data_IF_663456593690
#
_entry.id   IF_663456593690
#
_cell.length_a   1.000
_cell.length_b   1.000
_cell.length_c   1.000
_cell.angle_alpha   90.00
_cell.angle_beta   90.00
_cell.angle_gamma   90.00
#
_symmetry.space_group_name_H-M   'P 1'
#
loop_
_entity.id
_entity.type
_entity.pdbx_description
1 polymer ?
#
# COMPACT_ATOMS: atom_id res chain seq x y z
N UNK A 1 -24.52 -19.73 31.49
CA UNK A 1 -24.48 -20.53 29.62
C UNK A 1 -23.08 -20.11 28.78
N UNK A 2 -22.40 -20.83 28.50
CA UNK A 2 -21.17 -20.59 27.45
C UNK A 2 -21.69 -20.25 26.36
N UNK A 3 -21.65 -19.15 25.93
CA UNK A 3 -21.59 -18.28 24.31
C UNK A 3 -20.71 -19.53 23.64
N UNK A 4 -21.35 -19.77 21.93
CA UNK A 4 -20.85 -20.04 20.97
C UNK A 4 -21.84 -19.90 19.59
N UNK A 5 -20.68 -20.66 18.87
CA UNK A 5 -21.91 -19.69 17.57
C UNK A 5 -22.81 -20.24 16.36
N UNK A 6 -23.25 -21.32 17.34
CA UNK A 6 -24.67 -21.89 17.59
C UNK A 6 -25.53 -20.97 18.04
N UNK A 7 -25.56 -21.17 19.20
CA UNK A 7 -26.11 -19.94 20.80
C UNK A 7 -26.52 -18.66 20.46
N UNK A 8 -25.11 -17.70 20.06
CA UNK A 8 -24.66 -16.58 20.28
C UNK A 8 -25.75 -15.60 19.94
N UNK A 9 -26.69 -15.51 18.90
CA UNK A 9 -27.44 -14.75 18.39
C UNK A 9 -29.13 -15.09 18.76
N UNK A 10 -29.21 -16.11 19.26
CA UNK A 10 -30.65 -16.59 20.36
C UNK A 10 -30.34 -16.03 21.62
N UNK A 11 -29.04 -16.21 22.44
CA UNK A 11 -29.05 -15.34 23.76
C UNK A 11 -28.48 -13.93 23.97
N UNK A 12 -28.35 -13.20 22.31
CA UNK A 12 -28.30 -11.91 22.15
C UNK A 12 -29.68 -11.41 22.36
N UNK A 13 -30.53 -11.76 21.25
CA UNK A 13 -32.02 -11.52 20.97
C UNK A 13 -32.52 -12.28 22.89
N UNK A 14 -32.63 -13.24 23.99
CA UNK A 14 -32.81 -13.28 25.31
C UNK A 14 -32.41 -11.68 25.78
N UNK A 15 -30.82 -11.86 25.75
CA UNK A 15 -30.46 -10.78 26.85
C UNK A 15 -30.91 -9.09 26.52
N UNK A 16 -31.13 -8.94 25.44
CA UNK A 16 -31.91 -7.62 24.52
C UNK A 16 -33.47 -7.69 25.30
N UNK A 17 -34.13 -9.00 24.92
CA UNK A 17 -35.79 -8.53 25.62
C UNK A 17 -35.51 -8.49 27.15
N UNK A 18 -34.53 -9.29 27.77
CA UNK A 18 -34.22 -8.58 29.37
C UNK A 18 -33.57 -7.37 29.68
N UNK A 19 -33.45 -7.15 28.57
CA UNK A 19 -32.46 -5.32 28.82
C UNK A 19 -31.38 -5.40 29.77
N UNK A 20 -30.42 -6.93 29.54
CA UNK A 20 -28.91 -6.84 30.48
C UNK A 20 -27.80 -6.70 29.48
N UNK A 21 -27.47 -5.13 29.53
CA UNK A 21 -26.22 -4.30 28.86
C UNK A 21 -25.42 -5.34 28.95
N UNK A 22 -24.62 -5.76 30.12
CA UNK A 22 -23.19 -6.39 30.24
C UNK A 22 -23.38 -7.79 28.98
N UNK A 23 -24.40 -8.10 29.25
CA UNK A 23 -24.74 -9.66 28.67
C UNK A 23 -25.05 -9.49 26.90
N UNK A 24 -25.54 -8.34 26.43
CA UNK A 24 -25.62 -7.81 25.18
C UNK A 24 -24.55 -7.54 25.01
N UNK A 25 -23.35 -6.87 25.74
CA UNK A 25 -22.28 -7.03 25.23
C UNK A 25 -21.54 -8.06 25.18
N UNK A 26 -21.22 -8.70 26.10
CA UNK A 26 -20.54 -10.25 25.72
C UNK A 26 -20.72 -10.84 24.63
N UNK A 27 -22.31 -10.24 24.44
CA UNK A 27 -22.85 -11.53 23.02
C UNK A 27 -22.41 -10.52 21.47
N UNK A 28 -22.14 -9.69 21.81
CA UNK A 28 -21.21 -8.43 20.25
C UNK A 28 -20.33 -8.77 20.41
N UNK A 29 -19.42 -8.97 21.14
CA UNK A 29 -18.11 -9.37 21.55
C UNK A 29 -17.67 -10.63 21.04
N UNK A 30 -18.72 -11.64 20.98
CA UNK A 30 -18.40 -12.71 20.25
C UNK A 30 -18.82 -12.68 18.82
N UNK A 31 -20.19 -12.33 18.75
CA UNK A 31 -20.44 -11.95 17.03
C UNK A 31 -19.52 -11.51 16.51
N UNK A 32 -19.28 -10.79 16.97
CA UNK A 32 -18.53 -9.48 15.77
C UNK A 32 -16.84 -10.57 15.70
N UNK A 33 -16.22 -11.34 16.78
CA UNK A 33 -14.99 -11.92 16.50
C UNK A 33 -15.43 -13.47 15.79
N UNK A 34 -16.67 -13.94 15.25
CA UNK A 34 -16.97 -14.96 15.32
C UNK A 34 -18.16 -14.80 13.53
N UNK A 35 -17.98 -13.51 13.04
CA UNK A 35 -18.79 -13.03 12.54
C UNK A 35 -18.82 -14.20 11.05
N UNK A 36 -17.67 -14.14 10.60
CA UNK A 36 -17.56 -15.18 9.25
C UNK A 36 -18.15 -16.41 9.04
N UNK A 37 -18.35 -17.34 10.81
CA UNK A 37 -18.80 -18.50 11.22
C UNK A 37 -20.19 -18.87 11.30
N UNK A 38 -20.91 -17.30 12.15
CA UNK A 38 -22.02 -17.39 12.74
C UNK A 38 -23.28 -18.00 11.27
N UNK A 39 -24.33 -18.29 11.44
CA UNK A 39 -25.48 -18.29 11.30
C UNK A 39 -26.07 -16.63 10.26
N UNK A 40 -25.37 -15.71 9.42
CA UNK A 40 -25.88 -14.71 9.31
C UNK A 40 -27.47 -14.16 9.13
N UNK A 41 -28.38 -15.83 8.47
CA UNK A 41 -29.81 -15.90 8.38
C UNK A 41 -30.47 -15.77 9.89
N UNK A 42 -30.09 -15.69 10.57
CA UNK A 42 -30.77 -16.07 12.38
C UNK A 42 -30.75 -14.52 12.60
N UNK A 43 -29.13 -13.84 12.39
CA UNK A 43 -28.98 -12.67 12.80
C UNK A 43 -29.92 -11.47 12.11
N UNK A 44 -29.93 -11.85 10.71
CA UNK A 44 -30.94 -10.59 9.61
C UNK A 44 -32.07 -11.23 10.37
N UNK A 45 -32.94 -12.43 10.28
CA UNK A 45 -34.38 -12.41 10.87
C UNK A 45 -34.32 -11.80 11.88
N UNK A 46 -33.66 -11.78 13.06
CA UNK A 46 -33.68 -10.71 14.76
C UNK A 46 -33.25 -9.24 14.12
N UNK A 47 -32.88 -8.44 13.00
CA UNK A 47 -32.18 -7.41 13.01
C UNK A 47 -33.23 -6.14 13.05
N UNK A 48 -34.65 -6.30 13.03
CA UNK A 48 -35.57 -5.33 13.18
C UNK A 48 -35.87 -5.30 14.73
N UNK A 49 -35.86 -6.47 15.40
CA UNK A 49 -35.99 -6.25 16.67
C UNK A 49 -35.07 -5.84 17.02
N UNK A 50 -33.74 -5.84 16.79
CA UNK A 50 -32.34 -5.27 17.64
C UNK A 50 -32.28 -3.77 17.20
N UNK A 51 -32.74 -3.52 16.64
CA UNK A 51 -32.64 -1.98 15.91
C UNK A 51 -31.12 -2.03 15.38
N UNK A 52 -30.75 -0.82 14.20
CA UNK A 52 -29.97 -0.31 14.24
C UNK A 52 -28.10 0.09 15.07
N UNK A 53 -29.00 0.52 16.18
CA UNK A 53 -27.82 0.48 17.30
C UNK A 53 -27.09 -0.80 17.76
N UNK A 54 -27.84 -1.79 17.91
CA UNK A 54 -26.76 -3.09 18.42
C UNK A 54 -26.36 -3.59 16.96
N UNK A 55 -26.39 -3.69 15.46
CA UNK A 55 -25.95 -3.85 14.52
C UNK A 55 -25.10 -3.19 14.78
N UNK A 56 -25.39 -1.63 14.48
CA UNK A 56 -23.63 -1.02 14.53
C UNK A 56 -22.89 -0.94 15.85
N UNK A 57 -23.21 -1.39 16.90
CA UNK A 57 -22.03 -1.92 17.83
C UNK A 57 -21.42 -3.27 17.57
N UNK A 58 -22.43 -4.56 16.55
CA UNK A 58 -21.55 -5.00 16.09
C UNK A 58 -20.33 -5.48 14.77
N UNK A 59 -21.23 -4.06 14.21
CA UNK A 59 -20.14 -3.78 12.68
C UNK A 59 -19.14 -2.68 13.14
N UNK A 60 -18.97 -1.76 14.30
CA UNK A 60 -17.99 -0.72 14.49
C UNK A 60 -17.11 -1.41 15.73
N UNK A 61 -17.33 -3.10 15.80
CA UNK A 61 -16.61 -3.55 17.06
C UNK A 61 -15.04 -4.16 16.67
N UNK A 62 -14.08 -3.05 17.77
CA UNK A 62 -12.99 -3.82 17.60
C UNK A 62 -12.51 -5.32 17.11
N UNK A 63 -13.16 -6.37 17.66
CA UNK A 63 -13.47 -7.55 17.55
C UNK A 63 -13.62 -8.04 16.27
N UNK A 64 -14.32 -7.36 15.18
CA UNK A 64 -14.99 -7.60 13.91
C UNK A 64 -14.02 -8.44 12.76
N UNK A 65 -14.36 -9.56 13.27
CA UNK A 65 -13.30 -10.62 11.71
C UNK A 65 -14.83 -10.77 10.73
N UNK A 66 -13.91 -10.85 9.37
CA UNK A 66 -14.68 -11.11 8.61
C UNK A 66 -13.84 -11.92 7.38
N UNK A 67 -14.81 -13.13 6.77
CA UNK A 67 -14.40 -13.96 5.86
C UNK A 67 -13.77 -12.88 4.24
N UNK A 68 -14.48 -11.89 3.91
CA UNK A 68 -14.21 -11.25 3.16
C UNK A 68 -15.20 -9.74 2.78
N UNK A 69 -14.73 -8.89 2.60
CA UNK A 69 -15.80 -7.90 2.12
C UNK A 69 -16.95 -7.84 1.72
N UNK A 70 -16.75 -8.08 0.14
CA UNK A 70 -17.70 -9.02 -0.24
C UNK A 70 -19.22 -9.57 0.32
N UNK A 71 -18.62 -10.78 1.21
CA UNK A 71 -19.64 -11.39 1.99
C UNK A 71 -20.33 -10.56 3.20
N UNK A 72 -19.80 -9.57 3.77
CA UNK A 72 -20.01 -8.53 4.48
C UNK A 72 -21.02 -7.52 4.18
N UNK A 73 -20.26 -7.17 2.84
CA UNK A 73 -21.48 -5.85 1.90
C UNK A 73 -23.04 -6.97 1.51
N UNK A 74 -22.67 -7.79 0.86
CA UNK A 74 -23.68 -8.70 0.76
C UNK A 74 -24.54 -8.84 1.60
N UNK A 75 -24.31 -9.27 3.35
CA UNK A 75 -25.11 -8.82 4.28
C UNK A 75 -26.00 -7.84 4.42
N UNK A 76 -25.20 -6.69 4.06
CA UNK A 76 -25.60 -5.17 4.57
C UNK A 76 -26.40 -4.86 3.61
N UNK A 77 -26.53 -4.76 2.07
CA UNK A 77 -27.25 -5.33 1.08
C UNK A 77 -28.41 -6.20 1.43
N UNK A 78 -28.17 -7.23 2.24
CA UNK A 78 -29.25 -8.14 2.70
C UNK A 78 -30.64 -7.52 3.70
N UNK A 79 -29.79 -6.52 4.75
CA UNK A 79 -30.81 -5.83 5.82
C UNK A 79 -30.91 -4.47 4.87
N UNK A 80 -30.23 -4.11 3.91
CA UNK A 80 -31.24 -2.61 3.85
C UNK A 80 -32.69 -2.90 2.71
N UNK A 81 -32.48 -4.18 2.40
CA UNK A 81 -33.45 -4.69 1.26
C UNK A 81 -34.85 -4.87 2.35
N UNK A 82 -34.67 -5.14 3.46
CA UNK A 82 -36.03 -5.41 4.67
C UNK A 82 -36.38 -3.92 4.92
N UNK A 83 -35.22 -3.11 4.92
CA UNK A 83 -35.76 -2.12 5.94
C UNK A 83 -34.90 -0.32 5.56
N UNK A 84 -35.37 0.58 5.22
CA UNK A 84 -34.90 1.87 5.15
C UNK A 84 -33.95 1.94 6.18
N UNK A 85 -34.65 1.34 7.93
CA UNK A 85 -33.39 1.83 8.69
C UNK A 85 -32.29 1.68 8.86
N UNK A 86 -32.08 0.59 8.09
CA UNK A 86 -30.40 0.15 8.08
C UNK A 86 -29.44 0.52 6.56
N UNK A 87 -30.22 1.60 6.13
CA UNK A 87 -29.35 2.39 4.54
C UNK A 87 -27.96 3.06 6.06
N UNK A 88 -27.66 3.58 7.29
CA UNK A 88 -26.47 4.28 7.65
C UNK A 88 -25.70 3.05 7.64
N UNK A 89 -26.00 2.00 7.86
CA UNK A 89 -25.03 0.56 7.90
C UNK A 89 -24.36 0.18 7.04
N UNK A 90 -24.61 1.11 5.50
CA UNK A 90 -23.63 1.32 4.34
C UNK A 90 -22.30 1.42 4.43
N UNK A 91 -21.89 2.85 5.46
CA UNK A 91 -21.49 3.10 5.68
C UNK A 91 -19.85 2.72 6.98
N UNK A 92 -20.63 1.21 7.25
CA UNK A 92 -19.57 -0.03 7.74
C UNK A 92 -19.15 -0.97 6.52
N UNK A 93 -19.01 -1.01 5.05
CA UNK A 93 -18.55 -0.87 4.45
C UNK A 93 -17.48 -0.33 3.44
N UNK A 94 -16.27 -1.19 3.70
CA UNK A 94 -15.02 -0.81 3.21
C UNK A 94 -15.04 -1.06 1.68
N UNK A 95 -15.83 0.01 0.67
CA UNK A 95 -15.65 -0.73 -0.93
C UNK A 95 -14.50 -0.61 -1.51
N UNK A 96 -13.09 -0.16 -0.89
CA UNK A 96 -11.69 -0.08 -1.29
C UNK A 96 -11.45 -1.66 -1.52
N UNK A 97 -12.27 -2.91 -0.69
CA UNK A 97 -12.23 -4.31 -0.01
C UNK A 97 -13.31 -4.77 -1.52
N UNK A 98 -13.88 -4.20 -1.59
CA UNK A 98 -15.14 -4.69 -2.94
C UNK A 98 -15.05 -5.19 -4.09
N UNK A 99 -15.36 -6.36 -4.89
CA UNK A 99 -15.30 -6.57 -6.11
C UNK A 99 -16.82 -5.39 -6.76
N UNK A 100 -15.92 -5.59 -7.80
CA UNK A 100 -16.62 -4.96 -9.04
C UNK A 100 -18.26 -5.11 -8.82
N UNK A 101 -19.18 -6.23 -8.84
CA UNK A 101 -20.02 -7.06 -9.05
C UNK A 101 -20.51 -6.23 -7.73
N UNK A 102 -20.22 -6.42 -6.17
CA UNK A 102 -20.62 -5.95 -5.05
C UNK A 102 -21.14 -4.32 -5.49
N UNK A 103 -19.79 -3.60 -5.65
CA UNK A 103 -19.76 -2.41 -6.00
C UNK A 103 -20.86 -2.05 -6.91
N UNK A 104 -21.16 -2.48 -8.56
CA UNK A 104 -22.22 -2.34 -8.97
C UNK A 104 -23.67 -2.61 -8.24
N UNK A 105 -23.68 -3.56 -7.35
CA UNK A 105 -25.40 -3.83 -6.95
C UNK A 105 -25.59 -2.79 -5.84
N UNK A 106 -24.52 -2.19 -4.87
CA UNK A 106 -24.50 -0.83 -4.06
C UNK A 106 -24.99 0.07 -5.18
N UNK A 107 -24.14 0.55 -6.00
CA UNK A 107 -24.77 1.67 -6.96
C UNK A 107 -26.23 1.46 -7.36
N UNK A 108 -26.70 0.07 -8.05
CA UNK A 108 -27.83 0.01 -8.31
C UNK A 108 -29.10 -0.17 -7.22
N UNK A 109 -28.58 0.18 -5.79
CA UNK A 109 -29.15 0.16 -4.64
C UNK A 109 -29.83 1.64 -4.46
N UNK A 110 -28.92 2.56 -5.06
CA UNK A 110 -28.80 4.11 -4.49
C UNK A 110 -30.50 4.32 -5.20
N UNK A 111 -30.95 4.97 -3.60
CA UNK A 111 -32.42 6.09 -3.66
C UNK A 111 -32.07 7.73 -3.09
N UNK A 112 -32.98 7.76 -2.71
CA UNK A 112 -32.99 9.41 -2.50
C UNK A 112 -32.82 9.55 -1.04
N UNK A 113 -32.88 8.89 -0.12
CA UNK A 113 -32.70 8.18 1.42
C UNK A 113 -31.61 7.30 1.70
N UNK A 114 -30.51 7.04 1.04
CA UNK A 114 -29.13 6.38 1.08
C UNK A 114 -28.16 6.94 0.15
N UNK A 115 -28.56 7.76 -0.97
CA UNK A 115 -27.35 8.27 -1.40
C UNK A 115 -26.13 9.06 -0.87
N UNK A 116 -26.47 10.10 0.61
CA UNK A 116 -25.71 10.62 1.36
C UNK A 116 -24.95 9.44 1.80
N UNK A 117 -25.36 8.34 2.73
CA UNK A 117 -24.77 7.08 2.89
C UNK A 117 -23.53 6.16 2.02
N UNK A 118 -23.75 6.32 0.90
CA UNK A 118 -23.71 5.59 -0.33
C UNK A 118 -22.34 6.97 -0.58
N UNK A 119 -22.48 7.97 -1.19
CA UNK A 119 -21.31 9.00 -1.22
C UNK A 119 -20.60 9.37 0.14
N UNK A 120 -20.74 9.28 1.00
CA UNK A 120 -19.71 9.26 2.39
C UNK A 120 -18.99 8.30 2.29
N UNK A 121 -19.67 6.87 1.93
CA UNK A 121 -19.03 5.23 1.91
C UNK A 121 -17.93 5.73 0.88
N UNK A 122 -18.27 6.15 -0.39
CA UNK A 122 -17.28 6.23 -1.36
C UNK A 122 -16.01 7.45 -1.27
N UNK A 123 -16.33 8.34 -0.72
CA UNK A 123 -15.64 9.36 -0.27
C UNK A 123 -14.59 8.75 0.51
N UNK A 124 -15.46 8.33 1.69
CA UNK A 124 -14.43 7.65 2.82
C UNK A 124 -13.52 6.82 2.30
N UNK A 125 -13.79 5.57 1.50
CA UNK A 125 -13.37 4.82 0.44
C UNK A 125 -12.11 5.02 0.00
N UNK A 126 -12.27 6.57 -0.88
CA UNK A 126 -11.06 7.28 -1.42
C UNK A 126 -10.09 7.92 -0.70
N UNK A 127 -10.81 8.56 0.43
CA UNK A 127 -9.95 8.71 1.64
C UNK A 127 -9.29 7.93 2.33
N UNK A 128 -9.61 6.50 2.07
CA UNK A 128 -8.76 5.57 2.85
C UNK A 128 -7.89 5.20 1.71
N UNK A 129 -8.49 4.61 0.74
CA UNK A 129 -7.64 4.31 -0.66
C UNK A 129 -6.39 5.63 -1.14
N UNK A 130 -6.47 6.99 -0.77
CA UNK A 130 -5.93 8.05 -0.62
C UNK A 130 -4.40 8.51 0.70
N UNK A 131 -5.34 7.78 2.14
CA UNK A 131 -4.69 7.82 3.27
C UNK A 131 -4.07 6.53 3.95
N UNK A 132 -3.86 5.80 3.04
CA UNK A 132 -3.51 4.45 2.57
C UNK A 132 -2.04 3.83 3.11
N UNK A 133 -1.41 5.28 3.81
CA UNK A 133 -0.35 5.12 4.60
C UNK A 133 -0.80 5.00 6.00
N UNK A 134 -1.87 4.50 6.10
CA UNK A 134 -2.38 4.00 7.39
C UNK A 134 -3.62 3.22 6.92
N UNK A 135 -4.01 1.75 7.33
CA UNK A 135 -3.61 1.12 8.30
C UNK A 135 -3.95 -0.82 8.54
N UNK A 136 -3.82 -1.32 9.55
CA UNK A 136 -5.15 -1.97 9.96
C UNK A 136 -6.21 -2.50 9.50
N UNK A 137 -6.75 -3.84 9.49
CA UNK A 137 -6.00 -5.05 9.87
C UNK A 137 -5.75 -6.25 8.20
N UNK A 138 -4.70 -6.50 8.61
CA UNK A 138 -4.22 -7.70 8.18
C UNK A 138 -5.33 -8.64 6.91
N UNK A 139 -4.67 -9.45 5.81
CA UNK A 139 -3.30 -9.37 5.46
C UNK A 139 -2.92 -9.62 3.75
N UNK A 140 -3.04 -8.46 2.89
CA UNK A 140 -2.56 -8.65 1.41
C UNK A 140 -1.96 -7.48 0.78
N UNK A 141 -0.94 -7.32 1.27
CA UNK A 141 -0.06 -6.06 0.69
C UNK A 141 0.65 -5.69 -0.61
N UNK A 142 -0.34 -5.05 -1.46
CA UNK A 142 0.79 -5.03 -2.59
C UNK A 142 0.56 -2.82 -2.84
N UNK A 143 1.72 -2.46 -1.87
CA UNK A 143 2.22 -1.39 -1.90
C UNK A 143 1.77 -0.32 -2.74
N UNK A 144 1.29 0.53 -3.93
CA UNK A 144 1.10 1.33 -4.48
C UNK A 144 2.27 2.33 -4.10
N UNK A 145 3.64 2.49 -4.66
CA UNK A 145 4.29 3.19 -4.36
C UNK A 145 4.29 4.12 -5.24
N UNK A 146 3.85 5.50 -5.14
CA UNK A 146 3.36 6.46 -6.42
C UNK A 146 4.09 7.93 -5.96
N UNK A 147 5.32 7.65 -5.10
CA UNK A 147 6.13 8.33 -5.32
C UNK A 147 7.55 7.68 -4.81
N UNK A 148 8.30 8.31 -5.13
CA UNK A 148 9.57 7.79 -5.12
C UNK A 148 9.70 7.04 -3.56
N UNK A 149 10.75 6.06 -3.14
CA UNK A 149 11.40 5.64 -1.88
C UNK A 149 12.10 6.76 -1.58
N UNK A 150 11.99 7.38 -0.35
CA UNK A 150 11.90 8.18 0.23
C UNK A 150 13.38 8.13 1.58
N UNK A 151 14.44 7.14 0.87
CA UNK A 151 15.44 6.63 1.95
C UNK A 151 15.30 5.74 2.80
N UNK A 152 13.74 5.82 3.60
CA UNK A 152 13.99 4.83 4.95
C UNK A 152 13.83 3.93 4.72
N UNK A 153 12.83 2.69 3.60
CA UNK A 153 12.81 1.84 3.30
C UNK A 153 14.05 0.73 2.20
N UNK A 154 14.61 1.82 2.05
CA UNK A 154 16.14 1.28 1.29
C UNK A 154 17.49 1.28 1.74
N UNK A 155 18.10 0.47 1.07
CA UNK A 155 19.56 -0.34 1.61
C UNK A 155 20.17 0.42 0.70
N UNK A 156 20.79 1.28 0.42
CA UNK A 156 22.10 1.37 -0.62
C UNK A 156 23.81 1.22 -0.09
N UNK A 157 23.68 0.77 -1.09
CA UNK A 157 25.31 0.39 -1.06
C UNK A 157 26.35 0.52 -2.22
N UNK A 158 27.30 0.67 -2.66
CA UNK A 158 28.10 1.22 -3.73
C UNK A 158 28.96 0.15 -4.07
N UNK A 159 29.78 0.20 -5.27
CA UNK A 159 31.51 -0.23 -5.48
C UNK A 159 32.55 0.40 -4.44
N UNK A 160 32.17 1.37 -4.31
CA UNK A 160 33.65 2.30 -3.48
C UNK A 160 32.95 3.38 -2.81
N UNK A 161 33.04 4.02 -2.32
CA UNK A 161 32.89 5.85 -1.82
C UNK A 161 34.36 6.72 -1.62
N UNK A 162 33.92 7.87 -2.42
CA UNK A 162 35.05 8.65 -2.28
C UNK A 162 35.48 9.19 -0.88
N UNK A 163 36.87 9.63 -0.45
CA UNK A 163 37.10 10.22 0.96
C UNK A 163 35.96 11.54 1.57
N UNK A 164 35.53 11.70 2.41
CA UNK A 164 35.13 12.28 2.87
C UNK A 164 32.96 12.16 2.30
N UNK A 165 32.91 11.34 1.98
CA UNK A 165 31.48 10.86 1.71
C UNK A 165 30.88 9.73 2.25
N UNK A 166 29.29 10.03 2.54
CA UNK A 166 28.62 9.06 2.92
C UNK A 166 27.30 8.65 1.55
N UNK A 167 27.02 6.93 1.21
CA UNK A 167 26.10 6.63 0.66
C UNK A 167 24.69 6.95 1.51
N UNK A 168 24.60 7.23 2.54
CA UNK A 168 23.13 7.76 3.48
C UNK A 168 22.94 8.94 2.40
N UNK A 169 23.37 10.31 1.99
CA UNK A 169 23.20 10.85 1.45
C UNK A 169 21.94 11.05 0.05
N UNK A 170 21.92 9.68 -0.39
CA UNK A 170 21.35 9.55 -1.52
C UNK A 170 19.79 9.57 -0.82
N UNK A 171 19.21 10.14 -2.07
CA UNK A 171 17.46 10.13 -2.01
C UNK A 171 16.82 10.98 -0.78
N UNK A 172 18.32 11.87 -0.06
CA UNK A 172 17.66 12.74 0.91
C UNK A 172 17.12 13.92 0.44
N UNK A 173 16.72 13.89 -1.01
CA UNK A 173 16.57 15.62 -1.77
C UNK A 173 17.51 16.86 -1.58
N UNK A 174 18.62 16.41 -0.59
CA UNK A 174 19.43 18.01 -0.30
C UNK A 174 19.56 18.49 -1.49
N UNK A 175 20.06 19.96 -1.09
CA UNK A 175 20.64 20.94 -2.17
C UNK A 175 22.26 21.50 -2.03
N UNK A 176 22.93 20.36 -0.92
CA UNK A 176 24.00 21.07 -0.49
C UNK A 176 24.94 19.51 -0.21
N UNK A 177 24.75 18.58 -0.87
CA UNK A 177 25.32 17.27 -1.09
C UNK A 177 25.01 16.34 -2.14
N UNK A 178 26.40 15.52 -2.17
CA UNK A 178 26.15 15.02 -3.59
C UNK A 178 27.12 13.03 -3.09
N UNK A 179 26.85 12.17 -3.26
CA UNK A 179 27.46 10.96 -3.23
C UNK A 179 28.66 10.71 -4.37
N UNK A 180 29.52 10.13 -4.27
CA UNK A 180 30.93 9.72 -5.67
C UNK A 180 31.42 8.63 -5.25
N UNK A 181 31.88 8.15 -5.96
CA UNK A 181 32.33 6.75 -6.18
C UNK A 181 33.89 7.39 -6.28
N UNK A 182 34.98 5.97 -5.86
CA UNK A 182 36.11 6.41 -6.34
C UNK A 182 36.16 6.29 -7.90
N UNK A 183 37.19 7.18 -9.08
CA UNK A 183 37.85 7.05 -10.18
C UNK A 183 37.66 5.25 -10.73
N UNK A 184 36.74 4.29 -9.93
CA UNK A 184 37.26 3.10 -10.81
C UNK A 184 36.04 2.91 -12.10
N UNK A 185 36.58 1.92 -13.04
CA UNK A 185 35.79 1.62 -14.06
C UNK A 185 34.51 0.46 -13.62
N UNK A 186 33.26 0.79 -14.47
CA UNK A 186 32.20 0.00 -13.94
C UNK A 186 31.57 0.22 -12.29
N UNK A 187 31.38 1.41 -12.20
CA UNK A 187 31.60 2.15 -10.70
C UNK A 187 29.53 1.76 -10.55
N UNK A 188 29.33 1.33 -9.16
CA UNK A 188 28.34 1.08 -8.80
C UNK A 188 27.42 1.47 -7.78
N UNK A 189 25.76 1.85 -8.28
CA UNK A 189 25.00 2.10 -6.87
C UNK A 189 23.86 0.85 -6.72
N UNK A 190 23.53 0.58 -5.56
CA UNK A 190 22.73 -0.26 -5.34
C UNK A 190 21.88 -0.20 -4.04
N UNK A 191 20.21 0.24 -5.37
CA UNK A 191 19.10 0.35 -4.24
C UNK A 191 18.94 -0.97 -3.86
N UNK A 192 18.32 -1.35 -3.02
CA UNK A 192 17.98 -2.62 -2.45
C UNK A 192 17.01 -2.44 -1.48
N UNK A 193 15.59 -2.79 -1.62
CA UNK A 193 14.07 -2.65 -0.67
C UNK A 193 14.85 -3.58 0.83
N UNK A 194 14.51 -2.81 2.25
CA UNK A 194 14.88 -3.20 3.28
C UNK A 194 13.25 -4.31 3.91
N UNK A 195 13.67 -5.29 4.26
CA UNK A 195 12.06 -6.16 4.52
C UNK A 195 11.81 -7.25 3.44
N UNK A 196 10.85 -8.25 3.78
CA UNK A 196 10.53 -9.09 2.38
C UNK A 196 9.35 -7.89 1.43
N UNK A 197 9.91 -7.70 0.60
CA UNK A 197 9.51 -7.14 -0.67
C UNK A 197 10.41 -6.94 -1.60
N UNK A 198 9.09 -7.18 -2.66
CA UNK A 198 9.86 -6.97 -4.19
C UNK A 198 8.81 -5.52 -4.71
N UNK A 199 9.63 -5.36 -5.35
CA UNK A 199 8.63 -4.37 -6.51
C UNK A 199 8.93 -4.44 -8.28
N UNK A 200 7.72 -4.60 -8.70
CA UNK A 200 7.87 -4.59 -10.25
C UNK A 200 7.56 -3.12 -10.52
N UNK A 201 9.00 -2.32 -10.88
CA UNK A 201 9.49 -1.00 -11.44
C UNK A 201 8.22 -0.55 -12.68
N UNK A 202 7.72 0.68 -12.40
CA UNK A 202 6.80 1.12 -13.64
C UNK A 202 7.94 2.52 -13.81
N UNK A 203 8.51 2.98 -13.02
CA UNK A 203 9.78 4.02 -13.15
C UNK A 203 10.98 3.77 -12.73
N UNK A 204 11.86 4.79 -12.99
CA UNK A 204 13.32 5.14 -12.02
C UNK A 204 13.75 6.91 -12.12
N UNK A 205 14.16 7.28 -11.40
CA UNK A 205 15.05 8.77 -11.52
C UNK A 205 16.11 8.66 -11.04
N UNK A 206 16.49 9.76 -11.53
CA UNK A 206 18.61 10.00 -11.39
C UNK A 206 18.60 11.18 -11.27
N UNK A 207 19.18 12.11 -10.57
CA UNK A 207 19.78 13.12 -10.34
C UNK A 207 21.34 12.98 -10.24
N UNK A 208 22.27 13.71 -11.22
CA UNK A 208 23.87 13.72 -10.83
C UNK A 208 24.25 14.70 -9.46
N UNK A 209 23.89 15.72 -9.32
CA UNK A 209 24.19 16.67 -8.34
C UNK A 209 22.82 17.74 -8.31
N UNK A 210 22.95 18.43 -7.12
CA UNK A 210 21.95 19.59 -7.27
C UNK A 210 22.59 20.71 -7.69
N UNK A 211 21.60 21.40 -8.10
CA UNK A 211 21.81 22.69 -8.78
C UNK A 211 22.58 23.66 -7.95
N UNK A 212 22.71 23.96 -6.52
CA UNK A 212 23.65 24.68 -5.57
C UNK A 212 25.27 24.57 -5.63
N UNK A 213 25.75 23.36 -6.21
CA UNK A 213 27.08 22.42 -5.59
C UNK A 213 27.98 23.11 -7.26
N UNK A 214 29.48 23.77 -6.98
CA UNK A 214 30.18 24.16 -7.50
C UNK A 214 31.22 22.40 -8.07
N UNK A 215 30.58 22.14 -8.47
CA UNK A 215 31.24 20.63 -9.13
C UNK A 215 30.57 20.68 -10.53
N UNK A 216 31.46 20.70 -11.24
CA UNK A 216 31.01 21.19 -12.74
C UNK A 216 31.14 20.47 -13.71
N UNK A 217 31.72 19.07 -13.70
CA UNK A 217 32.17 18.41 -14.92
C UNK A 217 31.75 16.38 -14.88
N UNK A 218 32.06 15.75 -13.09
CA UNK A 218 32.15 14.62 -13.80
C UNK A 218 30.12 13.59 -13.70
N UNK A 219 29.57 14.91 -14.88
CA UNK A 219 28.32 14.31 -14.65
C UNK A 219 27.85 13.24 -15.55
N UNK A 220 26.91 12.40 -15.28
CA UNK A 220 26.88 11.12 -15.48
C UNK A 220 26.19 10.96 -17.03
N UNK A 221 26.33 10.15 -17.69
CA UNK A 221 25.91 10.30 -19.31
C UNK A 221 25.58 9.11 -19.86
N UNK A 222 26.71 7.81 -19.24
CA UNK A 222 26.79 6.10 -20.12
C UNK A 222 25.86 5.55 -18.86
N UNK A 223 24.78 4.77 -18.65
CA UNK A 223 24.77 3.91 -17.53
C UNK A 223 23.99 2.51 -17.88
N UNK A 224 23.66 1.85 -17.20
CA UNK A 224 22.19 0.65 -17.37
C UNK A 224 21.82 0.44 -15.76
N UNK A 225 20.73 -0.16 -15.87
CA UNK A 225 20.01 0.02 -14.47
C UNK A 225 19.80 -2.01 -14.46
N UNK A 226 20.17 -2.62 -13.58
CA UNK A 226 20.39 -4.27 -13.56
C UNK A 226 19.19 -4.30 -12.45
N UNK A 227 18.34 -5.39 -12.30
CA UNK A 227 17.15 -5.46 -11.72
C UNK A 227 17.70 -7.01 -11.12
N UNK A 228 17.56 -7.35 -9.88
CA UNK A 228 17.75 -8.61 -9.40
C UNK A 228 16.28 -9.01 -8.61
N UNK A 229 15.93 -9.96 -8.97
CA UNK A 229 14.36 -11.07 -8.85
C UNK A 229 14.72 -11.33 -7.21
N UNK A 230 13.26 -11.89 -7.13
CA UNK A 230 13.09 -12.96 -5.31
C UNK A 230 13.77 -13.96 -5.97
N UNK A 231 14.62 -14.56 -7.20
CA UNK A 231 14.69 -15.47 -7.34
C UNK A 231 16.62 -15.65 -7.58
N UNK A 232 16.69 -14.48 -7.29
CA UNK A 232 18.49 -14.14 -7.65
C UNK A 232 18.72 -14.04 -8.97
N UNK A 233 17.70 -13.99 -9.97
CA UNK A 233 18.37 -13.73 -11.45
C UNK A 233 18.31 -12.21 -11.53
N UNK A 234 19.74 -11.65 -12.08
CA UNK A 234 19.68 -10.25 -12.35
C UNK A 234 19.40 -9.90 -14.54
N UNK A 235 18.50 -9.29 -14.57
CA UNK A 235 18.15 -8.53 -15.60
C UNK A 235 18.53 -7.21 -15.83
N UNK A 236 18.68 -6.83 -17.04
CA UNK A 236 18.91 -5.07 -17.70
C UNK A 236 17.96 -5.15 -18.25
N UNK A 237 17.33 -3.75 -17.51
CA UNK A 237 16.09 -3.29 -17.63
C UNK A 237 16.00 -2.18 -18.41
N UNK A 238 17.32 -1.00 -18.55
CA UNK A 238 17.27 0.25 -19.16
C UNK A 238 18.57 0.30 -19.50
N UNK A 239 19.06 1.29 -20.40
CA UNK A 239 20.59 1.09 -20.68
C UNK A 239 20.59 2.90 -21.28
N UNK A 240 21.44 3.69 -21.30
CA UNK A 240 21.50 5.04 -21.40
C UNK A 240 22.94 5.06 -21.54
N UNK A 241 23.23 5.72 -23.47
CA UNK A 241 24.88 5.89 -24.14
C UNK A 241 24.64 7.14 -24.21
N UNK A 242 25.57 8.23 -23.90
CA UNK A 242 26.18 9.53 -24.50
C UNK A 242 24.72 10.76 -24.39
N UNK A 243 24.31 10.57 -23.15
CA UNK A 243 22.85 11.36 -22.76
C UNK A 243 23.44 12.16 -21.01
N UNK A 244 23.97 13.07 -21.47
CA UNK A 244 24.43 13.79 -20.15
C UNK A 244 23.48 14.36 -19.16
N UNK A 245 23.34 13.89 -18.21
CA UNK A 245 22.52 14.46 -17.05
C UNK A 245 22.64 16.32 -16.96
N UNK A 246 21.84 16.61 -17.21
CA UNK A 246 22.28 18.41 -16.78
C UNK A 246 22.19 18.78 -15.32
N UNK A 247 22.74 19.21 -14.28
CA UNK A 247 23.05 19.62 -13.35
C UNK A 247 21.69 20.45 -12.88
N UNK A 248 21.52 19.84 -11.91
CA UNK A 248 20.05 19.89 -10.90
C UNK A 248 19.09 18.73 -11.63
N UNK A 249 19.26 18.53 -12.36
CA UNK A 249 18.00 17.43 -13.31
C UNK A 249 17.69 16.37 -12.55
N UNK A 250 16.42 16.39 -11.87
CA UNK A 250 15.91 15.07 -12.06
C UNK A 250 15.40 14.41 -13.32
N UNK A 251 16.37 13.72 -13.90
CA UNK A 251 15.43 12.91 -15.03
C UNK A 251 14.49 11.27 -14.58
N UNK A 252 13.24 11.60 -15.17
CA UNK A 252 13.08 10.12 -15.01
C UNK A 252 12.92 9.96 -16.32
N UNK A 253 12.25 8.00 -16.13
CA UNK A 253 12.81 7.04 -17.24
C UNK A 253 11.45 6.04 -16.86
N UNK A 254 10.37 6.14 -17.81
CA UNK A 254 9.93 4.86 -17.62
C UNK A 254 10.13 3.34 -17.93
N UNK A 255 9.57 2.48 -16.69
CA UNK A 255 9.94 0.79 -17.11
C UNK A 255 8.96 0.07 -17.51
N UNK A 256 9.11 -0.72 -18.13
CA UNK A 256 7.67 -1.86 -18.87
C UNK A 256 8.46 -3.51 -18.39
N UNK A 257 7.93 -3.60 -17.47
CA UNK A 257 8.32 -5.02 -16.93
C UNK A 257 7.28 -5.60 -16.07
N UNK A 258 6.89 -6.95 -16.21
CA UNK A 258 6.27 -7.67 -15.61
C UNK A 258 6.80 -8.45 -14.39
N UNK A 259 8.26 -8.72 -14.29
CA UNK A 259 8.87 -8.98 -13.10
C UNK A 259 8.96 -8.24 -11.74
N UNK A 260 9.10 -9.15 -11.01
CA UNK A 260 9.43 -8.35 -9.44
C UNK A 260 10.69 -8.03 -9.03
N UNK A 261 11.27 -7.30 -8.53
CA UNK A 261 12.94 -6.61 -8.12
C UNK A 261 12.93 -6.83 -6.55
N UNK A 262 14.34 -7.37 -5.91
CA UNK A 262 14.22 -7.34 -4.47
C UNK A 262 15.51 -5.77 -4.64
N UNK A 263 16.47 -6.00 -5.47
CA UNK A 263 17.18 -4.35 -5.78
C UNK A 263 17.74 -4.32 -7.14
N UNK A 264 17.85 -2.92 -7.25
CA UNK A 264 18.50 -2.21 -8.52
C UNK A 264 19.77 -1.95 -8.38
N UNK A 265 20.74 -2.27 -9.46
CA UNK A 265 21.95 -1.95 -9.48
C UNK A 265 21.85 -0.52 -10.67
N UNK A 266 22.76 0.52 -10.36
CA UNK A 266 22.85 1.36 -11.54
C UNK A 266 24.15 1.31 -11.42
N UNK A 267 24.73 0.99 -12.43
CA UNK A 267 26.28 0.58 -13.50
C UNK A 267 26.71 1.64 -14.11
N UNK A 268 27.41 2.84 -13.72
CA UNK A 268 28.22 3.58 -14.83
C UNK A 268 29.00 2.62 -16.00
N UNK A 269 28.98 2.40 -17.16
CA UNK A 269 29.28 1.29 -18.33
C UNK A 269 29.91 2.28 -19.33
N UNK A 270 30.17 3.61 -18.71
CA UNK A 270 31.68 4.01 -19.76
C UNK A 270 31.40 5.97 -18.76
N UNK A 271 33.05 6.41 -19.41
CA UNK A 271 33.19 7.44 -19.08
C UNK A 271 32.00 8.48 -18.57
N UNK A 272 32.48 9.06 -17.87
CA UNK A 272 31.45 10.36 -17.29
C UNK A 272 31.94 11.42 -18.02
N UNK A 273 30.99 12.87 -18.02
CA UNK A 273 31.19 13.66 -18.98
C UNK A 273 32.86 14.71 -18.79
N UNK A 274 33.19 14.02 -18.43
CA UNK A 274 35.19 14.65 -17.87
C UNK A 274 35.49 13.70 -18.35
N UNK A 275 35.41 12.21 -18.80
CA UNK A 275 36.57 11.39 -18.96
C UNK A 275 37.04 10.76 -18.17
N UNK A 276 36.05 10.34 -16.88
CA UNK A 276 36.66 9.93 -15.85
C UNK A 276 35.44 8.54 -15.18
N UNK A 277 35.71 8.18 -14.14
CA UNK A 277 35.27 6.39 -14.11
C UNK A 277 34.03 7.09 -12.70
N UNK A 278 34.34 8.20 -12.37
CA UNK A 278 33.60 8.54 -10.58
C UNK A 278 32.26 8.70 -11.42
N UNK A 279 31.44 7.71 -10.77
CA UNK A 279 30.36 7.79 -10.49
C UNK A 279 29.25 8.64 -9.46
N UNK A 280 28.91 9.64 -9.77
CA UNK A 280 28.34 11.68 -9.31
C UNK A 280 26.61 10.75 -9.42
N UNK A 281 26.00 10.78 -8.55
CA UNK A 281 24.88 10.66 -7.93
C UNK A 281 23.86 11.04 -6.70
N UNK A 282 23.02 11.97 -6.19
CA UNK A 282 21.98 12.12 -5.33
C UNK A 282 21.00 11.63 -5.28
N UNK A 283 20.45 11.58 -6.44
CA UNK A 283 18.99 10.81 -6.20
C UNK A 283 19.71 9.60 -7.40
N UNK A 284 18.99 8.52 -6.87
CA UNK A 284 18.43 7.47 -7.60
C UNK A 284 17.60 6.09 -6.70
N UNK A 285 15.81 6.32 -7.84
CA UNK A 285 15.03 6.07 -7.05
C UNK A 285 13.90 5.41 -7.72
N UNK A 286 13.28 4.31 -7.25
CA UNK A 286 12.10 3.97 -8.38
C UNK A 286 10.46 3.94 -7.98
N UNK A 287 9.50 4.06 -8.92
CA UNK A 287 8.69 4.23 -8.30
C UNK A 287 7.65 2.45 -9.45
N UNK A 288 6.09 2.35 -8.35
CA UNK A 288 5.96 1.06 -8.94
C UNK A 288 5.09 0.33 -7.75
N UNK A 289 4.33 -1.07 -8.15
CA UNK A 289 4.11 -1.96 -7.30
C UNK A 289 5.27 -2.69 -6.47
N UNK A 290 4.59 -2.45 -5.06
CA UNK A 290 5.18 -3.20 -4.03
C UNK A 290 4.50 -4.37 -3.79
N UNK A 291 4.98 -5.64 -3.52
CA UNK A 291 4.60 -6.90 -3.32
C UNK A 291 5.16 -7.39 -2.00
N UNK A 292 4.20 -7.43 -0.90
CA UNK A 292 4.92 -8.52 0.16
C UNK A 292 5.42 -10.06 -0.25
N UNK A 293 7.01 -10.52 -0.19
CA UNK A 293 7.17 -11.82 -0.26
C UNK A 293 6.45 -12.85 0.92
N UNK A 294 5.70 -13.58 0.73
CA UNK A 294 5.46 -14.22 1.96
C UNK A 294 6.81 -15.47 1.10
N UNK A 295 6.83 -15.69 2.63
CA UNK A 295 7.82 -17.22 3.08
C UNK A 295 7.19 -18.52 3.11
#
# INVERSE_FOLDING_TARGET
MKIDKNNCIQLLEFYFDISSKEKISECIDFISSHFYEINKDQLKTISKKLGIDILQRIFCNDKLELDGEDSFANFIISLTKESKEFYPLIENIYFEFCNEQTIKDIQNLTDTNNFQNIVNSFGDSLLRIKNHSSKNRNKFIVTLVTNYFESGDVEMSASSIDYSKSIDIINKYRSDDYFITQNIPNSWVQWKIKQNYSIQPTEYIVRTVPNNKGYSGCHLQTWKIEGTTINGETKVLHEVNKSPLIKGEIRKYHLNTEDKFISFKFVQTDKNYSDNDYLVLDVFDFSGNLYENIK
#
